data_IF_862321128827
#
_entry.id   IF_862321128827
#
_cell.length_a   1.000
_cell.length_b   1.000
_cell.length_c   1.000
_cell.angle_alpha   90.00
_cell.angle_beta   90.00
_cell.angle_gamma   90.00
#
_symmetry.space_group_name_H-M   'P 1'
#
loop_
_entity.id
_entity.type
_entity.pdbx_description
1 polymer ?
#
# COMPACT_ATOMS: atom_id res chain seq x y z
N UNK A 1 -62.46 -65.67 -17.95
CA UNK A 1 -60.80 -65.86 -18.45
C UNK A 1 -60.23 -64.85 -18.48
N UNK A 2 -60.31 -63.71 -17.78
CA UNK A 2 -59.87 -62.81 -18.23
C UNK A 2 -58.87 -61.28 -16.80
N UNK A 3 -59.62 -61.81 -15.90
CA UNK A 3 -59.41 -60.78 -14.96
C UNK A 3 -58.03 -61.79 -14.11
N UNK A 4 -57.34 -62.58 -13.92
CA UNK A 4 -56.27 -63.23 -13.68
C UNK A 4 -55.41 -62.96 -14.85
N UNK A 5 -55.78 -62.96 -16.11
CA UNK A 5 -54.32 -62.74 -16.83
C UNK A 5 -53.75 -61.49 -17.21
N UNK A 6 -54.83 -60.38 -16.82
CA UNK A 6 -54.63 -58.72 -16.54
C UNK A 6 -53.88 -58.40 -15.73
N UNK A 7 -54.04 -59.13 -14.18
CA UNK A 7 -53.05 -58.74 -12.93
C UNK A 7 -52.01 -59.82 -13.37
N UNK A 8 -51.47 -60.82 -13.71
CA UNK A 8 -50.25 -60.96 -14.04
C UNK A 8 -49.65 -60.30 -14.87
N UNK A 9 -50.78 -59.28 -15.87
CA UNK A 9 -49.49 -58.39 -17.22
C UNK A 9 -49.31 -57.50 -16.53
N UNK A 10 -49.94 -56.81 -15.52
CA UNK A 10 -49.76 -55.57 -14.73
C UNK A 10 -48.95 -55.53 -13.95
N UNK A 11 -48.75 -57.05 -13.18
CA UNK A 11 -47.66 -57.56 -12.05
C UNK A 11 -46.34 -57.21 -12.63
N UNK A 12 -46.12 -57.66 -14.08
CA UNK A 12 -45.10 -57.56 -14.95
C UNK A 12 -44.28 -55.92 -15.33
N UNK A 13 -45.29 -55.22 -15.83
CA UNK A 13 -45.41 -54.06 -16.46
C UNK A 13 -44.91 -53.46 -14.96
N UNK A 14 -45.65 -53.61 -13.50
CA UNK A 14 -44.83 -52.88 -12.63
C UNK A 14 -43.56 -52.92 -11.80
N UNK A 15 -43.24 -54.48 -12.39
CA UNK A 15 -41.95 -55.14 -11.93
C UNK A 15 -40.97 -54.56 -12.81
N UNK A 16 -41.21 -54.69 -13.94
CA UNK A 16 -40.61 -53.67 -14.66
C UNK A 16 -40.14 -52.25 -14.98
N UNK A 17 -40.86 -51.60 -14.46
CA UNK A 17 -41.17 -50.24 -14.51
C UNK A 17 -40.32 -49.97 -13.06
N UNK A 18 -40.43 -50.58 -12.05
CA UNK A 18 -39.58 -50.58 -10.74
C UNK A 18 -38.25 -51.06 -10.86
N UNK A 19 -38.13 -51.77 -11.86
CA UNK A 19 -36.46 -52.38 -11.86
C UNK A 19 -35.83 -51.05 -12.69
N UNK A 20 -36.85 -50.75 -13.96
CA UNK A 20 -36.05 -49.61 -14.75
C UNK A 20 -35.69 -48.32 -13.57
N UNK A 21 -36.89 -47.88 -12.86
CA UNK A 21 -36.61 -46.91 -11.87
C UNK A 21 -35.89 -47.18 -11.26
N UNK A 22 -35.18 -47.99 -10.62
CA UNK A 22 -34.04 -48.82 -9.37
C UNK A 22 -32.71 -48.70 -10.21
N UNK A 23 -32.75 -49.08 -11.55
CA UNK A 23 -31.96 -48.54 -12.47
C UNK A 23 -31.06 -47.52 -12.53
N UNK A 24 -31.77 -46.94 -12.68
CA UNK A 24 -32.36 -44.85 -13.28
C UNK A 24 -31.69 -44.54 -11.77
N UNK A 25 -32.12 -44.74 -10.40
CA UNK A 25 -31.55 -43.96 -9.13
C UNK A 25 -30.34 -44.25 -9.34
N UNK A 26 -30.11 -45.87 -9.34
CA UNK A 26 -28.60 -46.30 -9.38
C UNK A 26 -27.55 -45.45 -10.04
N UNK A 27 -27.78 -45.25 -11.53
CA UNK A 27 -27.28 -44.77 -12.13
C UNK A 27 -26.84 -43.30 -11.88
N UNK A 28 -27.93 -42.41 -11.80
CA UNK A 28 -28.05 -40.86 -11.23
C UNK A 28 -27.22 -41.20 -9.69
N UNK A 29 -27.43 -41.85 -8.83
CA UNK A 29 -26.46 -42.03 -7.75
C UNK A 29 -25.11 -42.12 -8.02
N UNK A 30 -24.69 -43.08 -8.99
CA UNK A 30 -23.31 -43.26 -9.72
C UNK A 30 -22.88 -42.14 -9.79
N UNK A 31 -23.30 -41.49 -10.90
CA UNK A 31 -23.17 -40.11 -11.07
C UNK A 31 -22.89 -39.08 -10.12
N UNK A 32 -23.63 -38.74 -9.35
CA UNK A 32 -23.68 -38.08 -8.81
C UNK A 32 -22.26 -38.13 -7.49
N UNK A 33 -22.02 -39.12 -7.08
CA UNK A 33 -20.52 -39.42 -6.27
C UNK A 33 -19.68 -39.57 -7.26
N UNK A 34 -19.93 -39.68 -8.50
CA UNK A 34 -18.52 -39.22 -9.52
C UNK A 34 -18.47 -38.13 -9.56
N UNK A 35 -19.97 -37.43 -9.75
CA UNK A 35 -19.32 -35.61 -10.06
C UNK A 35 -18.75 -35.06 -8.80
N UNK A 36 -19.44 -35.72 -7.76
CA UNK A 36 -18.60 -35.06 -6.36
C UNK A 36 -17.14 -35.44 -5.98
N UNK A 37 -16.25 -36.96 -6.54
CA UNK A 37 -15.21 -37.42 -6.83
C UNK A 37 -14.75 -36.42 -7.49
N UNK A 38 -15.05 -36.26 -8.77
CA UNK A 38 -14.60 -34.88 -9.55
C UNK A 38 -14.27 -33.98 -9.42
N UNK A 39 -15.56 -32.87 -8.15
CA UNK A 39 -15.26 -32.04 -7.80
C UNK A 39 -14.63 -31.87 -6.73
N UNK A 40 -14.39 -33.05 -5.84
CA UNK A 40 -13.62 -33.13 -4.56
C UNK A 40 -11.15 -33.27 -4.98
N UNK A 41 -11.65 -34.16 -6.04
CA UNK A 41 -10.06 -34.05 -6.64
C UNK A 41 -9.58 -33.19 -7.62
N UNK A 42 -11.01 -32.84 -8.04
CA UNK A 42 -10.20 -31.37 -9.19
C UNK A 42 -9.87 -30.24 -8.40
N UNK A 43 -8.54 -29.73 -8.26
CA UNK A 43 -8.02 -28.44 -7.70
C UNK A 43 -8.58 -27.54 -8.58
N UNK A 44 -9.54 -27.51 -8.18
CA UNK A 44 -11.11 -25.94 -8.32
C UNK A 44 -10.51 -25.03 -7.41
N UNK A 45 -9.36 -24.74 -7.69
CA UNK A 45 -8.41 -23.50 -6.35
C UNK A 45 -8.90 -22.51 -8.22
N UNK A 46 -9.84 -21.90 -7.59
CA UNK A 46 -9.82 -20.66 -8.58
C UNK A 46 -9.27 -19.53 -7.94
N UNK A 47 -7.59 -19.74 -7.67
CA UNK A 47 -6.93 -19.05 -8.17
C UNK A 47 -7.08 -17.63 -8.58
N UNK A 48 -7.33 -16.48 -7.49
CA UNK A 48 -7.86 -15.24 -8.56
C UNK A 48 -7.29 -14.92 -9.58
N UNK A 49 -6.79 -14.56 -11.26
CA UNK A 49 -6.75 -14.04 -11.78
C UNK A 49 -5.72 -13.13 -11.34
N UNK A 50 -4.10 -13.54 -12.04
CA UNK A 50 -3.32 -12.18 -11.72
C UNK A 50 -3.41 -10.75 -11.64
N UNK A 51 -3.00 -10.29 -10.91
CA UNK A 51 -3.68 -8.87 -11.14
C UNK A 51 -2.84 -7.79 -10.60
N UNK A 52 -2.76 -6.59 -11.56
CA UNK A 52 -1.81 -5.52 -11.23
C UNK A 52 -2.44 -4.74 -10.22
N UNK A 53 -1.76 -4.23 -8.56
CA UNK A 53 -2.21 -3.22 -8.07
C UNK A 53 -1.94 -1.98 -8.53
N UNK A 54 -2.81 -1.10 -8.52
CA UNK A 54 -2.74 -0.05 -8.74
C UNK A 54 -3.08 1.04 -7.19
N UNK A 55 -1.73 1.89 -6.95
CA UNK A 55 -1.30 1.93 -5.67
C UNK A 55 -1.36 3.78 -5.88
N UNK A 56 -1.96 5.08 -5.12
CA UNK A 56 -1.92 6.19 -5.92
C UNK A 56 -1.52 6.96 -4.44
N UNK A 57 -0.70 7.62 -4.67
CA UNK A 57 -0.40 8.88 -3.34
C UNK A 57 -0.34 10.23 -4.11
N UNK A 58 -1.20 10.50 -3.35
CA UNK A 58 -1.52 12.44 -3.57
C UNK A 58 -1.49 12.95 -2.03
N UNK A 59 -1.09 14.52 -2.77
CA UNK A 59 -1.05 15.28 -1.71
C UNK A 59 -0.27 15.57 -0.45
N UNK A 60 -0.10 15.72 0.51
CA UNK A 60 0.60 15.94 1.36
C UNK A 60 1.35 14.53 2.01
N UNK A 61 2.12 14.02 1.94
CA UNK A 61 2.71 12.90 2.83
C UNK A 61 3.23 13.54 4.13
N UNK A 62 2.00 12.22 5.09
CA UNK A 62 2.61 11.95 6.60
C UNK A 62 2.26 10.75 6.89
N UNK A 63 3.19 10.53 8.12
CA UNK A 63 2.42 8.76 8.78
C UNK A 63 1.49 8.26 8.99
N UNK A 64 0.66 7.60 7.76
CA UNK A 64 -0.44 7.25 8.07
C UNK A 64 -0.23 5.41 8.29
N UNK A 65 -0.82 5.34 9.64
CA UNK A 65 -0.63 3.62 9.89
C UNK A 65 -1.68 2.96 8.86
N UNK A 66 -2.69 3.25 8.43
CA UNK A 66 -3.91 2.73 7.71
C UNK A 66 -3.33 2.26 5.92
N UNK A 67 -2.61 3.58 5.44
CA UNK A 67 -1.74 3.39 4.52
C UNK A 67 -0.55 2.01 4.41
N UNK A 68 0.17 2.27 5.55
CA UNK A 68 0.93 1.08 5.63
C UNK A 68 0.47 -0.19 6.01
N UNK A 69 -0.56 -0.36 6.64
CA UNK A 69 -1.40 -1.08 6.85
C UNK A 69 -1.52 -1.86 5.18
N UNK A 70 -2.04 -1.26 4.75
CA UNK A 70 -2.57 -1.31 2.89
C UNK A 70 -1.82 -1.60 2.23
N UNK A 71 0.11 -1.04 2.35
CA UNK A 71 1.04 -1.45 1.66
C UNK A 71 1.38 -2.83 1.88
N UNK A 72 1.45 -3.08 3.43
CA UNK A 72 1.43 -4.74 3.80
C UNK A 72 0.62 -5.87 3.00
N UNK A 73 -0.57 -5.41 2.75
CA UNK A 73 -1.60 -6.23 2.41
C UNK A 73 -1.03 -6.49 1.06
N UNK A 74 -0.90 -5.33 0.40
CA UNK A 74 -0.68 -5.81 -0.93
C UNK A 74 0.78 -6.33 -1.33
N UNK A 75 1.48 -6.22 -0.60
CA UNK A 75 3.13 -7.08 -0.54
C UNK A 75 2.62 -8.61 -0.42
N UNK A 76 2.08 -8.60 0.66
CA UNK A 76 1.54 -10.40 1.01
C UNK A 76 0.40 -11.04 0.04
N UNK A 77 -0.53 -9.99 -0.58
CA UNK A 77 -1.40 -10.87 -1.01
C UNK A 77 -0.77 -11.60 -2.38
N UNK A 78 -1.28 -13.25 -2.58
CA UNK A 78 -0.67 -13.78 -3.52
C UNK A 78 -1.02 -13.18 -5.30
N UNK A 79 -2.70 -13.24 -5.16
CA UNK A 79 -3.04 -12.83 -6.70
C UNK A 79 -2.59 -11.18 -7.08
N UNK A 80 -1.93 -10.41 -6.24
CA UNK A 80 -0.87 -9.17 -6.66
C UNK A 80 -0.27 -9.95 -7.18
N UNK A 81 0.54 -9.35 -9.02
CA UNK A 81 1.44 -10.19 -9.55
C UNK A 81 2.51 -8.55 -10.01
N UNK A 82 2.05 -7.72 -9.33
CA UNK A 82 2.67 -6.52 -9.85
C UNK A 82 2.19 -4.86 -8.85
N UNK A 83 2.92 -4.07 -9.16
CA UNK A 83 2.34 -2.96 -8.43
C UNK A 83 3.04 -1.62 -9.13
N UNK A 84 1.83 -0.78 -9.52
CA UNK A 84 1.80 0.32 -10.40
C UNK A 84 1.52 1.50 -9.50
N UNK A 85 2.79 1.86 -8.72
CA UNK A 85 2.72 3.03 -7.56
C UNK A 85 2.30 4.65 -8.47
N UNK A 86 1.13 4.81 -8.52
CA UNK A 86 0.82 7.00 -9.06
C UNK A 86 1.15 7.93 -8.21
N UNK A 87 2.11 8.85 -8.78
CA UNK A 87 2.50 9.97 -7.45
C UNK A 87 2.08 10.89 -8.18
N UNK A 88 1.45 12.10 -7.61
CA UNK A 88 1.33 12.83 -7.25
C UNK A 88 0.79 14.04 -6.08
N UNK A 89 2.52 14.45 -5.48
CA UNK A 89 2.63 14.73 -4.32
C UNK A 89 3.66 15.86 -4.10
N UNK A 90 3.25 16.64 -3.41
CA UNK A 90 4.73 18.03 -3.15
C UNK A 90 5.39 17.48 -2.51
N UNK A 91 5.17 16.05 -1.77
CA UNK A 91 6.27 15.69 -0.68
C UNK A 91 5.50 15.70 0.57
N UNK A 92 6.02 15.99 1.83
CA UNK A 92 5.69 16.41 3.20
C UNK A 92 6.32 15.59 4.27
N UNK A 93 6.47 15.01 5.34
CA UNK A 93 7.29 14.80 6.37
C UNK A 93 8.27 13.79 5.92
N UNK A 94 9.54 14.08 6.42
CA UNK A 94 11.02 13.18 6.23
C UNK A 94 10.24 11.68 6.78
N UNK A 95 9.91 11.58 7.55
CA UNK A 95 9.78 10.54 8.33
C UNK A 95 8.09 9.40 7.77
N UNK A 96 7.29 10.52 6.78
CA UNK A 96 5.98 10.06 6.08
C UNK A 96 6.87 9.19 4.84
N UNK A 97 7.44 10.15 4.39
CA UNK A 97 8.37 9.47 3.39
C UNK A 97 9.19 8.00 3.35
N UNK A 98 9.69 8.03 4.85
CA UNK A 98 10.88 6.72 4.80
C UNK A 98 9.85 6.25 4.98
N UNK A 99 9.31 5.89 6.06
CA UNK A 99 8.00 4.83 5.64
C UNK A 99 7.10 4.24 5.15
N UNK A 100 6.63 5.34 3.79
CA UNK A 100 6.80 4.99 2.83
C UNK A 100 7.13 3.93 1.61
N UNK A 101 8.75 4.27 1.74
CA UNK A 101 9.78 3.70 1.54
C UNK A 101 10.04 2.63 1.76
N UNK A 102 10.21 2.23 2.83
CA UNK A 102 10.44 1.01 3.41
C UNK A 102 9.59 0.25 3.01
N UNK A 103 8.00 0.74 3.16
CA UNK A 103 6.97 -0.20 2.87
C UNK A 103 6.54 -1.03 1.83
N UNK A 104 6.99 0.20 0.46
CA UNK A 104 7.51 -0.08 -0.57
C UNK A 104 8.56 -1.05 -1.38
N UNK A 105 9.37 -0.82 -0.37
CA UNK A 105 10.91 -1.93 -0.47
C UNK A 105 10.36 -3.21 -0.13
N UNK A 106 9.66 -3.50 1.10
CA UNK A 106 8.92 -4.67 1.66
C UNK A 106 7.98 -5.42 0.12
N UNK A 107 7.31 -4.51 -0.66
CA UNK A 107 6.33 -4.91 -1.61
C UNK A 107 7.66 -5.44 -2.89
N UNK A 108 8.61 -4.50 -3.19
CA UNK A 108 9.40 -4.80 -4.46
C UNK A 108 10.51 -6.03 -4.32
N UNK A 109 10.36 -6.20 -2.65
CA UNK A 109 11.40 -7.84 -2.35
C UNK A 109 10.63 -9.02 -2.72
N UNK A 110 9.75 -8.84 -2.90
CA UNK A 110 8.29 -9.89 -3.34
C UNK A 110 7.52 -9.68 -5.06
N UNK A 111 7.57 -8.84 -5.61
CA UNK A 111 6.91 -8.42 -6.67
C UNK A 111 7.21 -7.00 -7.38
N UNK A 112 7.39 -7.03 -8.62
CA UNK A 112 7.44 -5.56 -9.49
C UNK A 112 7.01 -4.61 -8.84
N UNK A 113 7.51 -3.95 -8.43
CA UNK A 113 7.11 -2.07 -8.33
C UNK A 113 7.68 -1.52 -9.02
N UNK A 114 6.38 -0.51 -9.64
CA UNK A 114 6.73 1.24 -11.01
C UNK A 114 6.35 1.95 -10.24
N UNK A 115 7.11 3.19 -10.02
CA UNK A 115 6.39 4.25 -9.78
C UNK A 115 6.35 4.78 -10.97
N UNK A 116 4.85 5.69 -11.35
CA UNK A 116 4.42 6.60 -12.47
C UNK A 116 4.40 8.02 -11.53
N UNK A 117 4.93 8.98 -12.19
CA UNK A 117 5.12 10.29 -11.29
C UNK A 117 4.19 11.13 -12.51
N UNK A 118 3.41 12.39 -11.50
CA UNK A 118 2.26 13.04 -12.48
C UNK A 118 3.29 14.13 -12.68
N UNK A 119 2.35 14.86 -12.46
CA UNK A 119 2.72 16.63 -12.58
C UNK A 119 3.72 16.96 -11.48
N UNK A 120 3.35 16.56 -10.11
CA UNK A 120 4.59 16.73 -9.04
C UNK A 120 4.88 15.52 -8.72
N UNK A 121 5.99 15.02 -7.98
CA UNK A 121 6.76 13.30 -7.17
C UNK A 121 7.79 14.30 -6.54
N UNK A 122 7.70 15.43 -5.53
CA UNK A 122 8.77 15.69 -5.12
C UNK A 122 9.15 15.51 -3.63
N UNK A 123 10.58 15.61 -3.20
CA UNK A 123 10.51 15.70 -1.34
C UNK A 123 10.27 14.33 -1.09
N UNK A 124 9.45 14.30 0.09
CA UNK A 124 9.21 13.02 0.59
C UNK A 124 8.86 12.07 -0.51
N UNK A 125 7.58 12.72 -1.30
CA UNK A 125 6.84 11.98 -2.66
C UNK A 125 8.35 11.15 -3.80
N UNK A 126 9.35 12.21 -3.85
CA UNK A 126 10.35 11.49 -4.75
C UNK A 126 11.19 9.96 -3.80
N UNK A 127 11.18 10.14 -2.25
CA UNK A 127 11.77 9.26 -1.54
C UNK A 127 10.75 8.23 -1.80
N UNK A 128 9.19 7.98 -1.65
CA UNK A 128 8.52 6.55 -1.94
C UNK A 128 8.08 6.84 -3.19
N UNK A 129 9.28 7.52 -4.22
CA UNK A 129 9.13 6.99 -5.63
C UNK A 129 10.36 5.58 -5.42
N UNK A 130 11.41 6.13 -4.85
CA UNK A 130 12.93 5.66 -4.71
C UNK A 130 13.16 4.38 -4.27
N UNK A 131 11.83 4.12 -3.13
CA UNK A 131 11.38 2.85 -2.79
C UNK A 131 11.53 1.61 -3.74
N UNK A 132 10.77 2.08 -5.42
CA UNK A 132 10.26 1.29 -6.55
C UNK A 132 11.35 0.75 -6.79
N UNK A 133 11.39 -0.17 -8.03
CA UNK A 133 12.08 -0.75 -8.97
C UNK A 133 12.20 -0.03 -9.70
N UNK A 134 11.49 0.92 -10.48
CA UNK A 134 11.53 1.58 -11.72
C UNK A 134 10.66 2.91 -11.60
N UNK A 135 11.23 4.08 -11.94
CA UNK A 135 10.46 5.53 -11.84
C UNK A 135 10.27 6.17 -13.38
N UNK A 136 9.22 6.19 -13.65
CA UNK A 136 8.74 6.70 -15.26
C UNK A 136 8.22 8.06 -15.20
N UNK A 137 8.87 8.96 -15.36
CA UNK A 137 8.04 10.29 -15.33
C UNK A 137 8.00 10.81 -16.93
N UNK A 138 7.16 12.02 -16.52
CA UNK A 138 7.26 12.66 -18.35
C UNK A 138 8.21 13.94 -18.26
N UNK A 139 7.91 14.46 -19.37
CA UNK A 139 9.90 15.44 -19.40
C UNK A 139 9.36 16.85 -19.09
N UNK A 140 8.10 17.02 -18.36
CA UNK A 140 7.67 18.56 -17.20
C UNK A 140 7.17 17.60 -16.07
N UNK A 141 7.13 16.50 -15.80
CA UNK A 141 7.01 16.26 -14.44
C UNK A 141 8.18 17.24 -13.30
N UNK A 142 7.38 17.38 -12.17
CA UNK A 142 7.94 18.61 -11.32
C UNK A 142 9.05 17.39 -10.56
N UNK A 143 10.03 17.19 -10.11
CA UNK A 143 10.68 15.93 -8.98
C UNK A 143 11.95 16.49 -8.49
N UNK A 144 12.28 15.47 -8.25
CA UNK A 144 13.54 15.73 -6.81
C UNK A 144 13.06 16.42 -5.75
N UNK A 145 13.64 17.46 -5.53
CA UNK A 145 13.27 18.41 -4.46
C UNK A 145 14.15 18.07 -3.09
N UNK A 146 15.40 17.32 -3.39
CA UNK A 146 16.03 16.58 -2.40
C UNK A 146 16.98 17.40 -1.62
N UNK A 147 16.08 18.00 -0.84
CA UNK A 147 15.97 18.69 0.61
C UNK A 147 15.45 18.89 1.72
N UNK A 148 16.33 19.32 2.91
CA UNK A 148 15.09 19.28 3.76
C UNK A 148 15.04 20.68 4.83
N UNK A 149 13.49 21.39 5.08
CA UNK A 149 13.63 22.64 5.24
C UNK A 149 12.71 22.14 6.61
N UNK A 150 13.11 23.48 7.79
CA UNK A 150 11.84 23.59 8.53
C UNK A 150 11.25 24.87 8.44
N UNK A 151 10.21 25.17 9.08
CA UNK A 151 10.03 26.42 8.84
C UNK A 151 8.80 26.47 10.10
N UNK A 152 8.64 27.68 11.12
CA UNK A 152 7.58 28.15 11.57
C UNK A 152 7.74 29.56 11.63
N UNK A 153 6.42 29.82 11.83
CA UNK A 153 5.86 31.39 12.31
C UNK A 153 6.40 31.70 13.45
N UNK A 154 7.10 33.06 13.41
CA UNK A 154 7.47 34.00 14.65
C UNK A 154 6.79 34.90 15.15
N UNK A 155 6.07 34.94 15.65
CA UNK A 155 4.81 35.40 16.37
C UNK A 155 4.95 36.87 17.78
N UNK A 156 6.53 36.62 18.19
CA UNK A 156 6.54 37.04 19.25
C UNK A 156 6.19 38.99 20.05
N UNK A 157 6.95 39.61 18.70
CA UNK A 157 6.30 41.06 18.32
C UNK A 157 4.59 40.90 18.17
N UNK A 158 4.55 40.29 17.39
CA UNK A 158 2.78 40.44 17.22
C UNK A 158 2.25 40.30 18.77
N UNK A 159 2.86 39.36 19.60
CA UNK A 159 1.91 38.96 20.50
C UNK A 159 2.21 40.42 21.50
N UNK A 160 3.28 40.90 21.42
CA UNK A 160 4.03 41.87 22.73
C UNK A 160 2.78 43.19 21.94
N UNK A 161 2.33 43.62 21.02
CA UNK A 161 1.72 44.71 20.55
C UNK A 161 0.46 44.21 20.73
N UNK A 162 -0.33 43.04 21.07
CA UNK A 162 -1.73 42.85 21.73
C UNK A 162 -1.75 42.92 22.96
N UNK A 163 -0.55 43.12 23.70
CA UNK A 163 -0.06 42.89 24.94
C UNK A 163 -0.35 41.61 26.07
N UNK A 164 -0.07 40.67 24.55
CA UNK A 164 -0.12 39.27 25.42
C UNK A 164 1.67 39.19 25.99
N UNK A 165 1.86 38.48 26.97
CA UNK A 165 3.32 37.74 27.15
C UNK A 165 2.98 36.67 27.56
N UNK A 166 3.83 35.77 27.00
CA UNK A 166 4.14 34.15 26.68
C UNK A 166 5.13 33.97 28.04
N UNK A 167 5.00 33.11 29.15
CA UNK A 167 5.74 32.92 30.13
C UNK A 167 5.88 31.43 30.17
N UNK A 168 6.90 31.00 29.86
CA UNK A 168 7.50 29.85 30.14
C UNK A 168 8.68 29.35 30.42
N UNK A 169 8.48 27.80 31.35
CA UNK A 169 9.33 27.43 32.87
C UNK A 169 10.25 26.08 31.84
N UNK A 170 11.23 25.99 31.41
CA UNK A 170 11.96 24.60 30.34
C UNK A 170 12.83 24.09 31.48
N UNK A 171 12.94 23.06 31.16
CA UNK A 171 13.78 22.39 31.91
C UNK A 171 15.04 22.34 31.55
N UNK A 172 15.57 22.81 30.32
CA UNK A 172 16.96 23.32 29.79
C UNK A 172 16.74 23.96 28.52
N UNK A 173 17.85 25.13 28.26
CA UNK A 173 17.86 26.45 27.48
C UNK A 173 17.28 26.06 25.79
N UNK A 174 17.11 24.46 25.60
CA UNK A 174 17.15 24.15 24.00
C UNK A 174 15.62 23.11 23.83
N UNK A 175 14.78 23.12 24.83
CA UNK A 175 13.57 22.87 25.00
C UNK A 175 12.59 23.52 24.56
N UNK A 176 11.93 23.12 23.66
CA UNK A 176 10.65 23.68 22.98
C UNK A 176 11.62 24.44 21.89
N UNK A 177 13.03 24.39 21.14
CA UNK A 177 13.40 25.48 20.13
C UNK A 177 13.45 24.60 19.02
N UNK A 178 13.10 25.19 17.71
CA UNK A 178 12.76 26.32 17.75
C UNK A 178 11.35 26.91 18.02
N UNK A 179 10.86 27.88 18.64
CA UNK A 179 9.45 28.47 19.19
C UNK A 179 8.72 29.32 18.06
N UNK A 180 7.48 29.37 18.11
CA UNK A 180 6.52 30.60 17.87
C UNK A 180 6.38 31.79 18.57
N UNK A 181 7.25 31.82 20.05
CA UNK A 181 6.88 33.11 20.58
C UNK A 181 7.77 33.52 21.25
N UNK A 182 9.18 33.32 20.69
CA UNK A 182 10.51 33.77 20.99
C UNK A 182 11.49 33.57 19.43
N UNK A 183 12.65 35.09 19.48
CA UNK A 183 13.26 34.73 18.62
C UNK A 183 14.30 33.77 18.56
N UNK A 184 14.68 32.75 17.75
CA UNK A 184 15.78 31.62 17.52
C UNK A 184 16.87 32.49 18.02
N UNK A 185 17.75 32.10 18.87
CA UNK A 185 18.94 32.03 19.56
C UNK A 185 19.90 31.26 18.82
N UNK A 186 21.23 31.73 18.52
CA UNK A 186 22.47 31.13 18.33
C UNK A 186 22.46 29.64 18.79
N UNK A 187 22.21 28.91 20.20
CA UNK A 187 22.45 28.00 20.32
C UNK A 187 21.31 26.90 19.73
N UNK A 188 20.20 27.35 19.48
CA UNK A 188 18.64 26.79 18.82
C UNK A 188 19.23 26.80 17.27
N UNK A 189 19.72 27.80 16.79
CA UNK A 189 19.96 27.66 15.47
C UNK A 189 20.49 26.67 14.97
N UNK A 190 21.84 26.41 15.66
CA UNK A 190 23.01 25.20 15.65
C UNK A 190 22.32 23.84 15.68
N UNK A 191 21.74 23.87 16.94
CA UNK A 191 20.70 22.53 17.03
C UNK A 191 20.20 22.27 15.49
N UNK A 192 19.23 23.09 15.58
CA UNK A 192 18.68 22.51 14.45
C UNK A 192 19.15 22.50 12.76
N UNK A 193 20.19 23.69 12.62
CA UNK A 193 21.02 23.41 11.50
C UNK A 193 21.80 21.97 11.32
N UNK A 194 21.79 21.24 12.46
CA UNK A 194 22.82 20.01 12.72
C UNK A 194 21.40 18.80 12.37
N UNK A 195 20.17 19.06 12.67
CA UNK A 195 18.99 17.79 12.51
C UNK A 195 18.75 18.13 11.01
N UNK A 196 18.75 19.45 10.16
CA UNK A 196 18.39 19.07 9.37
C UNK A 196 19.38 18.86 7.96
N UNK A 197 20.77 18.86 8.68
CA UNK A 197 22.07 18.94 7.93
C UNK A 197 22.14 16.74 8.13
N UNK A 198 21.57 15.88 9.04
CA UNK A 198 21.64 14.86 9.50
C UNK A 198 20.59 14.29 8.75
N UNK A 199 19.61 15.56 8.08
CA UNK A 199 18.05 14.43 7.50
C UNK A 199 18.48 14.78 6.10
N UNK A 200 19.61 15.67 5.45
CA UNK A 200 20.26 15.86 4.35
C UNK A 200 20.82 14.81 3.81
N UNK A 201 22.06 14.46 4.69
CA UNK A 201 23.05 13.44 4.62
C UNK A 201 22.04 12.43 4.41
N UNK A 202 20.84 11.72 4.76
CA UNK A 202 20.25 10.82 4.49
C UNK A 202 19.75 10.80 3.58
N UNK A 203 18.75 12.19 2.90
CA UNK A 203 17.90 11.53 1.59
C UNK A 203 19.00 11.37 0.65
N UNK A 204 20.32 12.18 0.46
CA UNK A 204 21.43 12.45 -0.81
C UNK A 204 21.59 10.96 -0.16
N UNK A 205 21.93 10.05 0.43
CA UNK A 205 22.43 8.74 0.44
C UNK A 205 21.81 7.78 -0.21
N UNK A 206 20.08 7.93 0.17
CA UNK A 206 19.29 7.25 -0.31
C UNK A 206 19.08 7.29 -1.90
N UNK A 207 19.34 8.73 -1.98
CA UNK A 207 19.25 9.14 -3.93
C UNK A 207 20.84 8.24 -4.41
N UNK A 208 21.58 8.29 -3.53
CA UNK A 208 22.74 7.41 -4.33
C UNK A 208 22.86 6.20 -4.24
N UNK A 209 22.02 5.91 -3.54
CA UNK A 209 21.84 4.13 -3.34
C UNK A 209 21.26 3.95 -4.31
N UNK A 210 19.86 4.54 -4.85
CA UNK A 210 19.07 3.82 -5.34
C UNK A 210 19.08 4.46 -7.09
N UNK A 211 19.77 5.64 -6.97
CA UNK A 211 20.02 5.93 -8.34
C UNK A 211 21.39 6.05 -9.07
N UNK A 212 22.16 5.70 -8.42
CA UNK A 212 23.42 4.91 -8.91
C UNK A 212 24.29 6.30 -9.23
N UNK A 213 23.48 7.57 -8.69
CA UNK A 213 24.27 9.25 -9.38
C UNK A 213 25.38 9.43 -8.30
N UNK A 214 26.35 9.98 -8.49
CA UNK A 214 27.05 11.00 -7.61
C UNK A 214 26.59 11.95 -7.60
N UNK A 215 26.03 12.68 -6.69
CA UNK A 215 25.34 13.72 -6.10
C UNK A 215 26.55 14.73 -5.78
N UNK A 216 27.43 15.09 -6.46
CA UNK A 216 28.36 16.06 -6.01
C UNK A 216 27.21 17.47 -5.60
N UNK A 217 27.49 18.27 -5.21
CA UNK A 217 26.56 19.70 -4.45
C UNK A 217 26.24 20.70 -5.77
#
# INVERSE_FOLDING_TARGET
MSLEVESVLDRRRLKRSTSLWRGLAILAGALAVGAVTVAGTGDWTFAPPKQVARITIEGMITEDRAQLRMLKRVADAKHVAGVILVVNSPGGTTTGGEAIFEALRGISEKKPIVAQFGTVAASAAYIAGLGTDHIVARGNSITGSVGVIMQWPEVSELLAKLGVKMNEIKSGPLKATPSPFQPLDEAGRKVTELMIAESQVWFLDLVRKRRGVNTKE
#
